data_IF_447170611775
#
_entry.id   IF_447170611775
#
_cell.length_a   1.000
_cell.length_b   1.000
_cell.length_c   1.000
_cell.angle_alpha   90.00
_cell.angle_beta   90.00
_cell.angle_gamma   90.00
#
_symmetry.space_group_name_H-M   'P 1'
#
loop_
_entity.id
_entity.type
_entity.pdbx_description
1 polymer ?
#
# COMPACT_ATOMS: atom_id res chain seq x y z
N UNK A 1 11.68 12.44 -95.74
CA UNK A 1 12.77 12.66 -96.80
C UNK A 1 13.91 11.90 -96.97
N UNK A 2 14.08 11.19 -97.62
CA UNK A 2 15.66 10.71 -97.86
C UNK A 2 15.98 9.85 -97.00
N UNK A 3 16.00 8.91 -96.26
CA UNK A 3 17.23 7.36 -96.97
C UNK A 3 18.61 7.77 -98.26
N UNK A 4 19.68 7.31 -96.91
CA UNK A 4 20.65 6.52 -97.80
C UNK A 4 20.86 5.62 -97.14
N UNK A 5 21.07 4.41 -97.19
CA UNK A 5 21.72 2.86 -96.76
C UNK A 5 22.83 3.42 -97.91
N UNK A 6 24.02 2.08 -98.28
CA UNK A 6 25.11 1.35 -97.37
C UNK A 6 26.19 1.32 -97.73
N UNK A 7 27.33 0.87 -97.51
CA UNK A 7 28.04 -0.27 -97.99
C UNK A 7 28.86 -0.93 -97.01
N UNK A 8 28.94 -2.22 -97.63
CA UNK A 8 30.08 -3.43 -97.36
C UNK A 8 30.95 -3.23 -98.42
N UNK A 9 32.16 -3.46 -97.92
CA UNK A 9 33.28 -4.61 -98.49
C UNK A 9 34.59 -5.30 -97.45
N UNK A 10 34.79 -5.91 -96.72
CA UNK A 10 34.63 -7.63 -97.27
C UNK A 10 36.06 -7.64 -97.59
N UNK A 11 36.67 -9.14 -97.07
CA UNK A 11 37.74 -9.75 -97.13
C UNK A 11 38.76 -9.42 -96.65
N UNK A 12 40.10 -10.11 -96.32
CA UNK A 12 40.22 -11.82 -96.41
C UNK A 12 41.57 -11.89 -95.46
N UNK A 13 41.56 -12.48 -94.44
CA UNK A 13 42.88 -13.61 -94.11
C UNK A 13 44.17 -13.26 -94.34
N UNK A 14 44.90 -13.34 -93.28
CA UNK A 14 45.17 -14.34 -92.83
C UNK A 14 46.43 -14.31 -91.21
N UNK A 15 45.78 -14.60 -90.58
CA UNK A 15 46.76 -15.44 -89.51
C UNK A 15 48.46 -15.12 -88.96
N UNK A 16 48.87 -14.52 -88.31
CA UNK A 16 49.90 -14.74 -87.79
C UNK A 16 50.04 -15.15 -86.23
N UNK A 17 51.00 -15.55 -85.82
CA UNK A 17 50.88 -16.76 -84.13
C UNK A 17 50.97 -15.69 -82.85
N UNK A 18 50.15 -15.43 -82.05
CA UNK A 18 50.36 -15.54 -80.80
C UNK A 18 49.88 -16.28 -80.03
N UNK A 19 51.06 -17.36 -79.20
CA UNK A 19 50.07 -18.34 -78.32
C UNK A 19 49.51 -17.42 -76.96
N UNK A 20 48.51 -17.76 -76.40
CA UNK A 20 48.03 -17.00 -75.33
C UNK A 20 49.05 -18.03 -74.00
N UNK A 21 49.41 -16.62 -73.06
CA UNK A 21 50.11 -16.76 -72.21
C UNK A 21 49.59 -17.46 -71.11
N UNK A 22 50.38 -18.32 -70.34
CA UNK A 22 49.93 -19.50 -68.94
C UNK A 22 49.02 -18.62 -68.33
N UNK A 23 49.53 -17.38 -68.07
CA UNK A 23 49.44 -16.39 -66.67
C UNK A 23 47.80 -15.86 -66.99
N UNK A 24 47.25 -16.01 -68.20
CA UNK A 24 46.18 -15.81 -68.55
C UNK A 24 45.20 -16.60 -68.34
N UNK A 25 45.19 -17.85 -68.35
CA UNK A 25 44.30 -19.17 -68.51
C UNK A 25 44.25 -19.29 -66.73
N UNK A 26 45.35 -18.82 -65.91
CA UNK A 26 45.38 -18.93 -64.66
C UNK A 26 44.94 -17.86 -63.78
N UNK A 27 44.76 -16.72 -64.41
CA UNK A 27 44.08 -15.94 -63.96
C UNK A 27 42.40 -16.06 -64.41
N UNK A 28 41.89 -16.33 -65.36
CA UNK A 28 40.77 -16.99 -65.08
C UNK A 28 39.98 -17.85 -64.49
N UNK A 29 41.05 -18.63 -64.57
CA UNK A 29 40.67 -20.07 -63.52
C UNK A 29 40.51 -19.83 -62.11
N UNK A 30 41.37 -19.21 -61.74
CA UNK A 30 40.94 -18.76 -60.21
C UNK A 30 39.97 -17.63 -60.01
N UNK A 31 39.44 -16.81 -60.81
CA UNK A 31 38.75 -15.82 -60.29
C UNK A 31 37.57 -16.70 -60.39
N UNK A 32 37.09 -17.72 -61.72
CA UNK A 32 35.92 -18.73 -61.32
C UNK A 32 35.69 -19.44 -60.16
N UNK A 33 37.17 -19.75 -59.65
CA UNK A 33 37.10 -20.73 -58.63
C UNK A 33 36.88 -19.73 -57.25
N UNK A 34 36.99 -18.63 -57.12
CA UNK A 34 36.69 -17.61 -56.41
C UNK A 34 35.58 -17.02 -56.32
N UNK A 35 34.16 -17.26 -57.42
CA UNK A 35 33.24 -16.87 -57.31
C UNK A 35 32.71 -18.11 -56.95
N UNK A 36 33.23 -19.44 -57.95
CA UNK A 36 32.66 -20.73 -56.95
C UNK A 36 32.36 -20.46 -55.79
N UNK A 37 33.17 -19.78 -55.11
CA UNK A 37 33.46 -20.66 -53.25
C UNK A 37 33.17 -19.04 -52.41
N UNK A 38 32.36 -18.08 -53.77
CA UNK A 38 31.85 -16.82 -53.05
C UNK A 38 30.14 -17.75 -53.17
N UNK A 39 29.52 -17.97 -54.12
CA UNK A 39 28.61 -18.99 -54.14
C UNK A 39 28.33 -19.74 -53.22
N UNK A 40 29.39 -20.69 -52.84
CA UNK A 40 29.26 -21.52 -52.12
C UNK A 40 28.87 -21.25 -50.97
N UNK A 41 29.76 -20.02 -50.42
CA UNK A 41 29.71 -19.33 -48.68
C UNK A 41 28.45 -18.23 -48.93
N UNK A 42 27.64 -17.58 -49.92
CA UNK A 42 26.72 -17.14 -50.37
C UNK A 42 25.22 -17.86 -49.61
N UNK A 43 25.23 -19.58 -50.03
CA UNK A 43 24.29 -20.65 -50.07
C UNK A 43 24.61 -20.84 -48.48
N UNK A 44 25.82 -21.28 -47.94
CA UNK A 44 25.87 -21.41 -46.47
C UNK A 44 25.50 -20.36 -45.53
N UNK A 45 25.72 -19.29 -46.01
CA UNK A 45 25.18 -17.84 -45.20
C UNK A 45 23.98 -17.87 -45.07
N UNK A 46 22.90 -17.91 -46.15
CA UNK A 46 21.76 -17.71 -46.56
C UNK A 46 21.15 -18.90 -45.67
N UNK A 47 21.68 -20.43 -45.26
CA UNK A 47 20.90 -21.34 -44.31
C UNK A 47 21.77 -20.67 -43.34
N UNK A 48 22.69 -20.40 -42.71
CA UNK A 48 23.14 -19.87 -41.28
C UNK A 48 22.20 -19.01 -41.00
N UNK A 49 21.81 -17.81 -42.29
CA UNK A 49 20.91 -16.66 -42.04
C UNK A 49 19.13 -16.95 -40.97
N UNK A 50 18.90 -18.04 -42.41
CA UNK A 50 17.49 -19.00 -42.11
C UNK A 50 17.53 -19.53 -40.56
N UNK A 51 18.64 -20.49 -40.15
CA UNK A 51 18.63 -20.90 -39.15
C UNK A 51 18.97 -19.90 -37.73
N UNK A 52 19.16 -18.97 -38.06
CA UNK A 52 19.37 -17.88 -37.06
C UNK A 52 17.99 -17.01 -37.11
N UNK A 53 17.38 -16.92 -38.22
CA UNK A 53 16.06 -16.05 -38.01
C UNK A 53 14.85 -16.91 -37.19
N UNK A 54 14.55 -18.58 -37.82
CA UNK A 54 14.14 -19.18 -37.18
C UNK A 54 14.66 -19.78 -35.11
N UNK A 55 15.90 -19.57 -35.08
CA UNK A 55 15.95 -19.89 -33.66
C UNK A 55 15.42 -18.44 -32.95
N UNK A 56 15.51 -17.18 -33.73
CA UNK A 56 14.99 -15.40 -32.79
C UNK A 56 13.73 -15.77 -33.07
N UNK A 57 12.68 -16.32 -34.00
CA UNK A 57 11.31 -16.50 -33.92
C UNK A 57 10.96 -17.40 -33.11
N UNK A 58 11.31 -18.68 -33.06
CA UNK A 58 11.46 -19.85 -31.27
C UNK A 58 11.50 -18.90 -30.07
N UNK A 59 12.62 -18.27 -30.19
CA UNK A 59 12.63 -17.53 -28.32
C UNK A 59 11.89 -16.16 -28.67
N UNK A 60 11.41 -15.41 -29.78
CA UNK A 60 10.39 -14.26 -29.35
C UNK A 60 9.13 -15.21 -28.78
N UNK A 61 8.98 -16.08 -29.85
CA UNK A 61 7.79 -17.59 -29.72
C UNK A 61 7.45 -17.97 -27.91
N UNK A 62 8.86 -18.28 -27.60
CA UNK A 62 8.72 -18.72 -26.28
C UNK A 62 8.63 -17.86 -24.93
N UNK A 63 8.95 -16.66 -25.50
CA UNK A 63 9.25 -15.20 -24.60
C UNK A 63 7.82 -15.05 -24.41
N UNK A 64 7.29 -14.84 -25.81
CA UNK A 64 5.54 -13.99 -25.48
C UNK A 64 4.72 -15.32 -24.78
N UNK A 65 4.72 -17.01 -24.99
CA UNK A 65 4.16 -17.80 -24.18
C UNK A 65 4.58 -17.40 -22.55
N UNK A 66 5.70 -17.14 -22.63
CA UNK A 66 5.87 -16.61 -20.95
C UNK A 66 5.66 -15.84 -20.27
N UNK A 67 5.62 -14.41 -21.26
CA UNK A 67 5.09 -12.95 -20.71
C UNK A 67 3.57 -13.58 -20.57
N UNK A 68 3.10 -13.66 -21.60
CA UNK A 68 1.32 -14.60 -21.22
C UNK A 68 1.17 -15.39 -20.00
N UNK A 69 1.40 -16.26 -19.97
CA UNK A 69 1.31 -16.99 -18.76
C UNK A 69 1.72 -16.14 -17.07
N UNK A 70 3.15 -15.06 -17.16
CA UNK A 70 2.93 -14.53 -16.40
C UNK A 70 1.76 -13.30 -16.00
N UNK A 71 1.28 -12.92 -17.61
CA UNK A 71 0.25 -11.91 -17.32
C UNK A 71 -1.03 -12.51 -16.63
N UNK A 72 -1.33 -14.13 -17.02
CA UNK A 72 -2.54 -14.54 -15.94
C UNK A 72 -2.06 -15.08 -14.86
N UNK A 73 -0.95 -15.49 -14.14
CA UNK A 73 -0.74 -15.40 -13.19
C UNK A 73 -0.67 -14.47 -12.33
N UNK A 74 -0.63 -13.41 -13.30
CA UNK A 74 -0.53 -12.06 -12.29
C UNK A 74 -2.24 -11.48 -12.47
N UNK A 75 -3.46 -11.79 -12.95
CA UNK A 75 -4.42 -11.24 -13.20
C UNK A 75 -5.40 -12.57 -12.32
N UNK A 76 -4.95 -13.90 -11.91
CA UNK A 76 -4.99 -15.02 -11.36
C UNK A 76 -4.86 -14.43 -9.52
N UNK A 77 -4.01 -13.74 -9.63
CA UNK A 77 -3.11 -13.00 -8.05
C UNK A 77 -4.19 -11.88 -7.72
N UNK A 78 -4.65 -11.00 -8.56
CA UNK A 78 -5.81 -10.09 -8.07
C UNK A 78 -7.20 -10.90 -8.37
N UNK A 79 -7.24 -12.05 -9.06
CA UNK A 79 -8.78 -12.13 -8.87
C UNK A 79 -8.65 -13.16 -7.82
N UNK A 80 -7.90 -13.66 -7.04
CA UNK A 80 -7.85 -14.66 -5.94
C UNK A 80 -8.85 -14.00 -4.53
N UNK A 81 -9.95 -13.52 -4.94
CA UNK A 81 -11.07 -13.32 -3.82
C UNK A 81 -10.57 -15.23 -2.86
N UNK A 82 -10.00 -14.91 -1.70
CA UNK A 82 -9.84 -16.13 -0.85
C UNK A 82 -11.25 -16.76 -0.92
N UNK A 83 -11.24 -17.88 -1.92
CA UNK A 83 -13.01 -19.02 -1.87
C UNK A 83 -13.05 -19.38 -0.03
N UNK A 84 -14.11 -18.95 -0.11
CA UNK A 84 -14.50 -19.40 1.26
C UNK A 84 -15.07 -20.70 0.67
N UNK A 85 -13.91 -21.70 0.98
CA UNK A 85 -13.99 -22.88 1.20
C UNK A 85 -14.65 -23.14 2.93
N UNK A 86 -16.48 -23.73 2.97
CA UNK A 86 -16.98 -23.26 3.13
C UNK A 86 -16.70 -23.88 4.76
N UNK A 87 -16.87 -22.79 5.72
CA UNK A 87 -16.27 -22.32 6.67
C UNK A 87 -16.43 -23.20 7.77
N UNK A 88 -15.35 -24.24 8.01
CA UNK A 88 -15.41 -25.39 9.51
C UNK A 88 -15.44 -24.36 10.24
N UNK A 89 -16.27 -24.47 11.60
CA UNK A 89 -16.74 -23.35 12.80
C UNK A 89 -15.63 -22.78 13.66
N UNK A 90 -14.61 -22.95 13.08
CA UNK A 90 -13.31 -23.16 13.74
C UNK A 90 -11.54 -22.98 13.24
N UNK A 91 -12.23 -21.38 11.94
CA UNK A 91 -11.00 -21.76 11.24
C UNK A 91 -10.49 -20.21 11.86
N UNK A 92 -9.80 -20.37 12.66
CA UNK A 92 -8.91 -19.29 13.33
C UNK A 92 -7.77 -18.73 12.69
N UNK A 93 -7.46 -17.08 12.13
CA UNK A 93 -7.20 -16.60 11.67
C UNK A 93 -5.31 -15.91 12.44
N UNK A 94 -4.34 -16.46 12.08
CA UNK A 94 -3.15 -16.49 12.34
C UNK A 94 -3.04 -14.89 13.12
N UNK A 95 -2.19 -15.06 13.99
CA UNK A 95 -1.99 -13.65 14.70
C UNK A 95 -1.18 -12.73 13.94
N UNK A 96 -0.36 -13.16 13.01
CA UNK A 96 0.50 -12.44 12.34
C UNK A 96 -0.51 -11.41 11.16
N UNK A 97 -1.48 -12.45 10.47
CA UNK A 97 -2.37 -11.87 9.57
C UNK A 97 -3.31 -10.76 10.57
N UNK A 98 -3.85 -10.81 11.61
CA UNK A 98 -4.31 -10.09 12.24
C UNK A 98 -3.30 -8.91 12.66
N UNK A 99 -2.13 -9.14 12.91
CA UNK A 99 -1.15 -8.09 13.63
C UNK A 99 -1.01 -7.17 11.87
N UNK A 100 -1.05 -7.64 10.87
CA UNK A 100 0.00 -6.87 9.77
C UNK A 100 -1.27 -6.25 8.99
N UNK A 101 -2.64 -7.10 9.36
CA UNK A 101 -4.19 -6.37 8.78
C UNK A 101 -4.61 -5.25 9.73
N UNK A 102 -4.18 -5.16 10.68
CA UNK A 102 -4.94 -4.35 11.70
C UNK A 102 -3.83 -2.76 11.99
N UNK A 103 -2.54 -3.18 11.71
CA UNK A 103 -1.79 -2.09 11.63
C UNK A 103 -2.13 -0.99 11.37
N UNK A 104 -2.03 0.49 11.72
CA UNK A 104 -2.48 2.15 11.13
C UNK A 104 -1.47 2.42 9.81
N UNK A 105 -2.80 2.37 8.78
CA UNK A 105 -2.20 2.75 8.00
C UNK A 105 -3.49 3.50 6.61
N UNK A 106 -3.24 4.22 5.68
CA UNK A 106 -4.10 4.37 4.75
C UNK A 106 -5.18 3.23 4.40
N UNK A 107 -6.38 3.57 4.78
CA UNK A 107 -7.39 2.55 3.94
C UNK A 107 -9.09 3.24 3.50
N UNK A 108 -9.10 2.62 2.63
CA UNK A 108 -10.68 2.78 2.16
C UNK A 108 -11.60 2.89 3.21
N UNK A 109 -11.99 4.29 3.79
CA UNK A 109 -13.17 4.59 4.32
C UNK A 109 -14.27 5.14 4.06
N UNK A 110 -15.61 4.90 4.14
CA UNK A 110 -17.32 5.65 4.09
C UNK A 110 -16.97 7.03 5.15
N UNK A 111 -16.98 8.08 4.54
CA UNK A 111 -16.99 8.95 5.37
C UNK A 111 -18.75 10.00 4.86
N UNK A 112 -19.20 10.34 5.76
CA UNK A 112 -20.29 11.17 5.62
C UNK A 112 -19.81 12.33 4.92
N UNK A 113 -20.83 13.17 3.85
CA UNK A 113 -20.57 14.36 3.29
C UNK A 113 -20.77 15.62 4.39
N UNK A 114 -21.76 15.36 4.90
CA UNK A 114 -22.35 16.46 5.77
C UNK A 114 -21.48 17.19 6.67
N UNK A 115 -20.57 15.62 7.43
CA UNK A 115 -20.05 15.59 8.67
C UNK A 115 -18.74 16.31 8.02
N UNK A 116 -18.02 16.53 6.62
CA UNK A 116 -17.08 17.59 6.33
C UNK A 116 -17.07 18.27 5.80
N UNK A 117 -18.72 18.99 5.64
CA UNK A 117 -18.99 20.38 5.17
C UNK A 117 -19.90 20.39 6.30
N UNK A 118 -20.03 21.01 7.48
CA UNK A 118 -21.33 21.15 8.44
C UNK A 118 -21.48 22.60 8.09
N UNK A 119 -21.09 23.54 7.20
CA UNK A 119 -21.46 24.88 6.83
C UNK A 119 -22.75 24.50 5.85
N UNK A 120 -22.56 23.18 5.23
CA UNK A 120 -23.96 23.29 3.90
C UNK A 120 -25.05 22.59 4.42
N UNK A 121 -25.45 22.89 5.58
CA UNK A 121 -26.59 22.29 6.43
C UNK A 121 -28.26 22.38 5.64
N UNK A 122 -28.18 23.26 4.79
CA UNK A 122 -29.84 23.12 3.94
C UNK A 122 -29.55 22.57 3.08
N UNK A 123 -28.96 21.63 2.53
CA UNK A 123 -28.19 20.42 1.29
C UNK A 123 -28.40 18.89 1.52
N UNK A 124 -29.67 17.88 0.70
CA UNK A 124 -29.26 16.85 0.78
C UNK A 124 -28.11 16.20 -0.61
N UNK A 125 -27.03 15.62 0.38
CA UNK A 125 -26.00 15.02 -0.61
C UNK A 125 -26.65 13.99 -1.27
N UNK A 126 -26.75 13.53 -2.75
CA UNK A 126 -25.97 11.97 -3.13
C UNK A 126 -24.65 11.95 -4.20
N UNK A 127 -24.41 11.35 -3.90
CA UNK A 127 -24.88 10.30 -2.57
C UNK A 127 -24.22 10.39 -1.31
N UNK A 128 -24.77 10.39 -0.12
CA UNK A 128 -24.78 10.92 1.49
C UNK A 128 -23.05 10.84 2.01
N UNK A 129 -22.56 9.56 1.37
CA UNK A 129 -20.76 8.99 1.90
C UNK A 129 -20.09 8.73 0.76
N UNK A 130 -19.05 8.96 0.85
CA UNK A 130 -18.04 8.98 -0.26
C UNK A 130 -16.69 8.11 0.54
N UNK A 131 -16.56 7.21 -0.21
CA UNK A 131 -14.97 6.76 -0.06
C UNK A 131 -13.90 7.58 -0.53
N UNK A 132 -12.91 7.41 1.27
CA UNK A 132 -11.78 8.65 1.02
C UNK A 132 -10.83 7.60 1.73
N UNK A 133 -9.44 7.91 1.70
CA UNK A 133 -8.82 6.99 2.22
C UNK A 133 -8.03 7.62 3.14
N UNK A 134 -8.39 7.14 4.63
CA UNK A 134 -8.40 7.81 6.06
C UNK A 134 -7.18 6.32 6.84
N UNK A 135 -6.49 7.13 8.11
CA UNK A 135 -6.24 6.46 8.42
C UNK A 135 -6.71 5.35 9.42
N UNK A 136 -6.38 4.77 9.50
CA UNK A 136 -7.61 3.85 10.31
C UNK A 136 -6.33 2.31 10.66
N UNK A 137 -6.37 1.68 11.30
CA UNK A 137 -6.17 0.87 12.27
C UNK A 137 -5.92 0.96 13.89
N UNK A 138 -5.17 -0.04 14.21
CA UNK A 138 -4.30 0.44 15.67
C UNK A 138 -2.83 0.36 16.26
N UNK A 139 -2.28 0.80 16.81
CA UNK A 139 -1.15 1.19 17.24
C UNK A 139 -0.89 0.10 18.45
N UNK A 140 0.38 -0.15 18.48
CA UNK A 140 0.39 -1.20 19.52
C UNK A 140 0.37 -0.54 21.27
N UNK A 141 0.67 0.42 21.34
CA UNK A 141 0.36 0.82 22.55
C UNK A 141 -0.88 1.99 22.48
N UNK A 142 -1.82 2.39 23.33
CA UNK A 142 -2.58 3.00 23.75
C UNK A 142 -3.04 4.26 24.06
N UNK A 143 -1.56 4.68 24.27
CA UNK A 143 -0.69 6.09 24.59
C UNK A 143 -0.58 6.64 23.05
N UNK A 144 -0.61 5.87 22.13
CA UNK A 144 -0.80 6.29 20.64
C UNK A 144 -2.06 6.05 20.23
N UNK A 145 -1.82 7.86 19.20
CA UNK A 145 -2.96 7.06 18.13
C UNK A 145 -2.73 7.60 16.90
N UNK A 146 -2.95 6.69 15.68
CA UNK A 146 -3.48 6.71 14.64
C UNK A 146 -3.24 8.40 13.59
N UNK A 147 -2.51 8.78 13.23
CA UNK A 147 -2.46 10.14 12.46
C UNK A 147 -2.04 10.12 11.38
N UNK A 148 -2.83 10.93 10.21
CA UNK A 148 -1.75 11.46 9.03
C UNK A 148 -0.74 11.96 9.20
N UNK A 149 0.22 11.72 8.59
CA UNK A 149 1.41 12.77 8.84
C UNK A 149 1.44 13.20 6.93
N UNK A 150 0.23 13.27 5.79
CA UNK A 150 0.65 13.30 4.79
C UNK A 150 -0.81 13.54 4.15
N UNK A 151 -1.19 15.01 3.49
CA UNK A 151 -2.62 14.55 3.21
C UNK A 151 -2.77 14.94 1.63
N UNK A 152 -3.51 14.74 1.39
CA UNK A 152 -3.90 15.10 -0.64
C UNK A 152 -5.36 15.55 -0.34
N UNK A 153 -5.81 16.84 -1.28
CA UNK A 153 -6.82 17.28 -1.69
C UNK A 153 -7.70 16.33 -3.02
N UNK A 154 -8.52 15.50 -3.01
CA UNK A 154 -9.28 14.80 -4.28
C UNK A 154 -10.82 15.59 -4.58
N UNK A 155 -11.22 15.69 -5.81
CA UNK A 155 -12.20 16.34 -6.38
C UNK A 155 -12.95 15.78 -6.78
N UNK A 156 -14.33 15.44 -6.27
CA UNK A 156 -15.33 14.17 -6.11
C UNK A 156 -16.71 14.97 -6.53
N UNK A 157 -17.38 14.55 -7.76
CA UNK A 157 -19.13 14.82 -7.81
C UNK A 157 -19.83 14.47 -6.98
N UNK A 158 -21.02 15.18 -6.37
CA UNK A 158 -22.05 14.94 -5.25
C UNK A 158 -22.82 16.08 -5.75
N UNK A 159 -24.27 14.89 -5.77
CA UNK A 159 -25.32 16.14 -6.04
C UNK A 159 -25.87 17.03 -4.78
N UNK A 160 -26.13 17.78 -4.92
CA UNK A 160 -26.56 19.30 -4.12
C UNK A 160 -27.61 19.40 -4.20
N UNK A 161 -29.03 18.46 -3.20
CA UNK A 161 -30.09 19.06 -3.57
C UNK A 161 -31.15 19.75 -2.44
N UNK A 162 -31.62 21.09 -3.20
CA UNK A 162 -32.11 21.83 -2.24
C UNK A 162 -34.12 21.18 -2.71
N UNK A 163 -35.10 21.50 -1.78
CA UNK A 163 -36.20 21.07 -1.42
C UNK A 163 -37.16 21.12 -2.48
N UNK A 164 -36.20 22.84 -3.63
CA UNK A 164 -37.25 23.53 -4.62
C UNK A 164 -35.95 23.65 -5.84
N UNK A 165 -35.20 22.94 -5.95
CA UNK A 165 -34.15 23.34 -6.97
C UNK A 165 -33.77 21.72 -8.02
N UNK A 166 -32.97 21.75 -9.13
CA UNK A 166 -33.08 21.34 -10.03
C UNK A 166 -31.90 20.59 -9.37
N UNK A 167 -31.43 18.90 -9.71
CA UNK A 167 -30.40 18.02 -9.86
C UNK A 167 -29.17 18.67 -10.28
N UNK A 168 -28.13 19.36 -9.86
CA UNK A 168 -26.86 19.28 -10.31
C UNK A 168 -25.72 18.49 -9.67
N UNK A 169 -24.89 17.94 -10.78
CA UNK A 169 -23.55 17.73 -10.09
C UNK A 169 -22.44 18.64 -9.44
N UNK A 170 -22.33 18.73 -8.63
CA UNK A 170 -21.09 19.93 -8.28
C UNK A 170 -19.81 19.34 -7.30
N UNK A 171 -18.99 19.38 -8.06
CA UNK A 171 -18.05 19.36 -7.64
C UNK A 171 -16.95 20.10 -6.05
N UNK A 172 -16.44 18.66 -5.09
CA UNK A 172 -16.53 18.77 -4.09
C UNK A 172 -14.96 18.46 -3.70
N UNK A 173 -14.39 19.13 -2.59
CA UNK A 173 -12.90 18.62 -2.60
C UNK A 173 -13.01 17.73 -1.16
N UNK A 174 -12.39 17.02 -0.99
CA UNK A 174 -12.00 15.73 -0.06
C UNK A 174 -10.85 16.07 0.49
N UNK A 175 -10.12 15.77 1.73
CA UNK A 175 -8.73 15.73 2.34
C UNK A 175 -8.58 13.66 2.46
N UNK A 176 -7.80 13.52 1.46
CA UNK A 176 -7.11 12.22 1.96
C UNK A 176 -5.88 12.33 2.91
N UNK A 177 -5.94 11.16 2.99
CA UNK A 177 -4.46 10.71 3.93
C UNK A 177 -3.64 9.93 2.79
N UNK A 178 -2.63 10.07 2.56
CA UNK A 178 -1.07 9.21 1.94
C UNK A 178 -0.62 8.65 2.67
N UNK A 179 -0.51 9.00 3.91
CA UNK A 179 0.80 8.29 4.86
C UNK A 179 0.05 8.59 6.69
N UNK A 180 0.22 7.12 7.28
CA UNK A 180 -0.36 7.62 8.45
C UNK A 180 1.14 7.05 9.58
N UNK A 181 1.07 7.49 10.91
CA UNK A 181 1.79 7.44 12.26
C UNK A 181 1.22 7.07 13.01
N UNK A 182 1.72 6.50 14.47
CA UNK A 182 1.30 6.65 15.22
C UNK A 182 2.01 7.15 16.33
N UNK A 183 1.19 7.80 16.72
CA UNK A 183 1.81 9.65 17.64
C UNK A 183 1.08 9.56 18.88
N UNK A 184 2.01 10.32 19.88
CA UNK A 184 1.67 9.93 21.45
C UNK A 184 0.34 11.15 21.41
N UNK A 185 -0.52 10.56 22.03
CA UNK A 185 -2.20 11.39 22.36
C UNK A 185 -1.52 12.68 22.84
N UNK A 186 -1.74 14.01 22.51
CA UNK A 186 -1.48 15.22 23.51
C UNK A 186 -2.19 15.37 24.91
N UNK A 187 -3.31 14.50 24.75
CA UNK A 187 -3.66 14.58 26.48
C UNK A 187 -2.93 14.02 27.70
N UNK A 188 -1.90 13.24 26.94
CA UNK A 188 -0.67 12.88 28.00
C UNK A 188 0.73 13.44 28.23
N UNK A 189 0.74 14.53 26.64
CA UNK A 189 1.71 15.58 26.78
C UNK A 189 1.65 16.54 27.40
N UNK A 190 0.56 16.92 28.03
CA UNK A 190 0.19 18.26 28.61
C UNK A 190 0.34 17.76 30.47
N UNK A 191 0.26 16.76 30.78
CA UNK A 191 0.52 16.16 32.10
C UNK A 191 2.08 16.07 32.41
N UNK A 192 3.07 15.64 31.38
CA UNK A 192 4.25 15.67 31.23
C UNK A 192 5.12 16.76 31.95
N UNK A 193 4.47 17.74 30.98
CA UNK A 193 5.28 19.59 30.94
C UNK A 193 5.19 20.29 32.48
N UNK A 194 3.94 19.85 32.97
CA UNK A 194 4.00 20.24 34.44
C UNK A 194 4.27 19.37 35.10
N UNK A 195 5.51 19.13 35.18
CA UNK A 195 6.75 18.63 36.95
C UNK A 195 6.48 20.41 37.55
N UNK A 196 6.60 20.34 38.99
CA UNK A 196 6.30 21.66 39.85
C UNK A 196 7.67 22.25 39.94
N UNK A 197 7.42 23.22 39.47
CA UNK A 197 8.90 24.57 39.73
C UNK A 197 9.50 24.00 41.28
N UNK A 198 10.66 23.46 41.45
CA UNK A 198 11.50 23.41 42.38
C UNK A 198 11.55 24.51 43.25
N UNK A 199 10.84 24.11 44.43
CA UNK A 199 11.29 25.69 45.50
C UNK A 199 12.86 25.34 45.76
N UNK A 200 13.51 26.05 45.84
CA UNK A 200 14.83 26.19 46.34
C UNK A 200 14.49 25.56 48.07
N UNK A 201 14.67 24.62 48.83
CA UNK A 201 14.91 25.04 50.14
C UNK A 201 16.89 24.32 50.29
N UNK A 202 17.43 24.84 50.89
CA UNK A 202 18.14 24.60 51.65
C UNK A 202 17.99 23.40 52.52
N UNK A 203 19.03 22.45 52.45
CA UNK A 203 19.30 21.73 53.73
C UNK A 203 19.48 20.05 53.24
N UNK A 204 21.08 20.03 54.09
CA UNK A 204 21.80 18.76 54.54
C UNK A 204 21.57 18.22 54.28
N UNK A 205 22.05 16.86 53.79
CA UNK A 205 23.14 15.43 54.24
C UNK A 205 21.95 14.18 53.86
N UNK A 206 22.84 12.94 53.00
CA UNK A 206 22.56 12.09 53.18
C UNK A 206 22.84 11.42 52.13
N UNK A 207 24.21 10.61 51.42
CA UNK A 207 24.19 9.75 50.40
C UNK A 207 23.97 8.39 50.96
N UNK A 208 23.11 7.86 50.16
CA UNK A 208 22.72 6.65 50.15
C UNK A 208 22.43 5.96 48.60
N UNK A 209 23.29 5.46 47.63
CA UNK A 209 23.52 5.24 46.61
C UNK A 209 22.55 3.52 46.17
N UNK A 210 21.38 3.86 45.51
CA UNK A 210 20.76 2.24 45.68
C UNK A 210 20.13 2.23 43.98
N UNK A 211 20.38 0.98 43.95
CA UNK A 211 20.05 0.10 42.53
C UNK A 211 19.10 0.76 41.33
N UNK A 212 19.28 0.53 40.04
CA UNK A 212 18.33 0.68 39.58
C UNK A 212 17.32 -0.47 39.27
N UNK A 213 16.17 -0.36 39.62
CA UNK A 213 15.35 -1.54 39.98
C UNK A 213 13.70 -0.11 39.10
N UNK A 214 13.31 -1.31 38.03
CA UNK A 214 12.23 -1.03 37.20
C UNK A 214 11.17 -0.71 38.02
N UNK A 215 10.43 -0.26 38.81
CA UNK A 215 9.18 -0.27 39.44
C UNK A 215 8.00 0.42 38.23
N UNK A 216 7.31 -0.45 37.78
CA UNK A 216 6.28 -0.19 37.14
C UNK A 216 5.23 1.10 38.38
N UNK A 217 4.68 2.45 37.73
CA UNK A 217 4.01 2.76 38.24
C UNK A 217 2.41 2.39 38.19
N UNK A 218 2.16 1.90 39.19
CA UNK A 218 0.49 1.63 39.61
C UNK A 218 -0.21 2.58 40.34
N UNK A 219 -0.21 4.60 39.76
CA UNK A 219 -0.69 5.08 40.37
C UNK A 219 -1.69 5.61 40.18
N UNK A 220 -2.42 4.68 38.89
CA UNK A 220 -4.05 4.95 38.68
C UNK A 220 -4.57 4.01 38.49
N UNK A 221 -5.09 3.82 39.66
CA UNK A 221 -6.70 2.69 40.07
C UNK A 221 -7.57 3.41 39.32
N UNK A 222 -8.73 2.36 38.61
CA UNK A 222 -9.36 2.70 38.06
C UNK A 222 -10.68 3.45 38.76
N UNK A 223 -11.68 4.22 38.98
CA UNK A 223 -12.91 4.69 39.77
C UNK A 223 -13.72 3.06 39.99
N UNK A 224 -14.17 2.95 41.16
CA UNK A 224 -15.07 1.51 40.98
C UNK A 224 -16.34 1.69 40.20
N UNK A 225 -17.01 2.65 39.82
CA UNK A 225 -17.82 2.88 39.33
C UNK A 225 -17.91 3.76 37.84
N UNK A 226 -17.56 3.91 36.81
CA UNK A 226 -17.56 5.23 35.48
C UNK A 226 -18.64 5.35 35.12
N UNK A 227 -19.78 4.69 35.15
CA UNK A 227 -20.98 5.20 34.64
C UNK A 227 -21.68 5.51 35.29
N UNK A 228 -21.32 5.89 36.90
CA UNK A 228 -22.48 6.17 38.13
C UNK A 228 -22.01 7.44 38.05
N UNK A 229 -23.14 8.61 38.90
CA UNK A 229 -23.50 9.74 39.02
C UNK A 229 -22.60 9.92 40.32
N UNK A 230 -21.84 11.02 40.67
CA UNK A 230 -20.93 11.55 41.47
C UNK A 230 -21.64 11.38 43.35
N UNK A 231 -22.88 11.55 43.05
CA UNK A 231 -23.57 10.96 44.37
C UNK A 231 -23.58 9.82 44.65
N UNK A 232 -22.95 8.90 43.88
CA UNK A 232 -23.43 7.47 43.94
C UNK A 232 -21.93 6.81 43.96
N UNK A 233 -20.94 7.71 43.72
CA UNK A 233 -19.39 7.58 43.50
C UNK A 233 -18.90 7.23 45.08
N UNK A 234 -19.65 8.14 45.87
CA UNK A 234 -19.48 8.84 47.24
C UNK A 234 -20.08 7.20 48.28
N UNK A 235 -20.85 6.07 47.99
CA UNK A 235 -20.80 4.72 48.37
C UNK A 235 -19.80 4.05 48.16
N UNK A 236 -18.65 4.31 47.51
CA UNK A 236 -17.50 2.78 47.54
C UNK A 236 -16.29 3.66 47.97
N UNK A 237 -15.27 2.80 48.41
CA UNK A 237 -14.10 3.29 48.82
C UNK A 237 -13.38 2.56 48.26
N UNK A 238 -12.14 2.94 47.70
CA UNK A 238 -11.44 1.86 46.94
C UNK A 238 -10.29 1.94 47.70
N UNK A 239 -9.42 0.78 48.04
CA UNK A 239 -8.22 0.91 48.55
C UNK A 239 -7.15 1.05 47.77
N UNK A 240 -6.21 2.27 47.88
CA UNK A 240 -5.06 2.66 46.89
C UNK A 240 -4.10 1.80 46.26
N UNK A 241 -3.70 0.59 47.21
CA UNK A 241 -2.42 -0.24 46.64
C UNK A 241 -3.38 -1.19 46.26
N UNK A 242 -4.66 -2.04 46.07
CA UNK A 242 -4.80 -2.88 45.89
C UNK A 242 -5.95 -2.89 44.29
N UNK A 243 -6.31 -1.23 44.15
CA UNK A 243 -7.33 -0.63 43.87
C UNK A 243 -8.93 -1.43 43.95
N UNK A 244 -9.21 -2.26 45.02
CA UNK A 244 -10.04 -3.35 45.19
C UNK A 244 -11.29 -2.12 45.99
N UNK A 245 -12.64 -2.80 45.26
CA UNK A 245 -13.64 -1.21 45.39
C UNK A 245 -14.89 -1.95 46.65
N UNK A 246 -14.93 -1.75 47.85
CA UNK A 246 -15.77 -2.18 48.57
C UNK A 246 -17.25 -0.76 48.85
N UNK A 247 -18.01 -1.23 50.04
CA UNK A 247 -19.08 -0.28 49.97
C UNK A 247 -18.42 0.32 51.24
N UNK A 248 -18.89 1.20 51.37
CA UNK A 248 -18.87 2.58 52.45
C UNK A 248 -19.57 2.01 53.49
N UNK A 249 -21.04 1.53 53.50
CA UNK A 249 -21.75 0.86 54.56
C UNK A 249 -21.57 -0.69 54.68
N UNK A 250 -21.46 -1.12 55.86
CA UNK A 250 -21.49 -2.46 55.96
C UNK A 250 -23.43 -3.19 56.34
N UNK A 251 -23.61 -4.46 55.97
CA UNK A 251 -24.68 -4.50 56.52
C UNK A 251 -24.82 -4.59 57.41
N UNK A 252 -24.23 -4.55 58.31
CA UNK A 252 -24.41 -4.53 59.51
C UNK A 252 -25.43 -2.97 60.24
N UNK A 253 -24.64 -1.94 59.28
CA UNK A 253 -25.13 -0.49 59.47
C UNK A 253 -26.74 -0.43 59.00
N UNK A 254 -27.14 -0.98 57.80
CA UNK A 254 -27.80 -0.92 57.22
C UNK A 254 -29.21 -1.47 57.88
N UNK A 255 -28.79 -2.95 58.64
CA UNK A 255 -29.75 -3.83 59.35
C UNK A 255 -29.92 -2.97 60.93
N UNK A 256 -29.16 -2.66 61.35
CA UNK A 256 -29.53 -1.36 62.42
C UNK A 256 -30.86 -0.36 61.98
N UNK A 257 -30.76 0.13 60.76
CA UNK A 257 -32.05 1.11 60.06
C UNK A 257 -32.79 0.36 59.91
N UNK A 258 -32.69 -0.85 59.91
CA UNK A 258 -34.34 -1.56 59.05
C UNK A 258 -33.99 -2.03 57.57
N UNK A 259 -32.94 -1.84 57.22
CA UNK A 259 -32.82 -1.65 55.82
C UNK A 259 -31.70 -2.94 55.34
N UNK A 260 -31.52 -3.29 53.82
CA UNK A 260 -30.92 -3.96 53.04
C UNK A 260 -29.81 -3.61 52.45
N UNK A 261 -28.76 -4.11 52.49
CA UNK A 261 -27.49 -3.70 51.78
C UNK A 261 -27.71 -4.39 50.50
N UNK A 262 -27.45 -3.38 49.26
CA UNK A 262 -27.11 -4.06 48.14
C UNK A 262 -25.85 -4.03 47.63
N UNK A 263 -25.01 -5.24 47.68
CA UNK A 263 -23.43 -5.24 47.85
C UNK A 263 -22.57 -4.88 46.36
N UNK A 264 -23.44 -5.13 45.42
CA UNK A 264 -23.18 -4.53 43.80
C UNK A 264 -23.68 -3.36 43.86
N UNK A 265 -24.15 -2.49 44.14
CA UNK A 265 -24.71 -0.96 44.47
C UNK A 265 -23.90 -0.14 45.50
N UNK A 266 -23.99 -0.89 46.64
CA UNK A 266 -23.93 0.21 47.57
C UNK A 266 -25.11 0.95 48.41
N UNK A 267 -26.09 0.19 47.88
CA UNK A 267 -27.43 1.17 48.23
C UNK A 267 -27.94 0.50 49.24
#
# INVERSE_FOLDING_TARGET
>A
MWIVKPFEQKLLLSRDHETPSMSALFSETLSDAFEQVRRSYDRILTRLSRCVMSVMNLAVRLLQLFCVTLLYFSAVKSAYIPKENGASSNEVVPFTDVYNKSMCRPREMLVEVHQEYPDDIEHIFIPSCVVLMRCAGCCNDEMLECKPTATRNITMEVQKLKPMRIKRNYPMSFAEHTECECRVKKELQDKTEKKPRKAKGKGLKGKRKKSRDKTRDFTHCKPCCSTCSERRKRLYIQDPETCQCTCKHSEADCKLKQLELNERTCK
#
